data_IF_480932062375
#
_entry.id   IF_480932062375
#
_cell.length_a   1.000
_cell.length_b   1.000
_cell.length_c   1.000
_cell.angle_alpha   90.00
_cell.angle_beta   90.00
_cell.angle_gamma   90.00
#
_symmetry.space_group_name_H-M   'P 1'
#
loop_
_entity.id
_entity.type
_entity.pdbx_description
1 polymer ?
#
# COMPACT_ATOMS: atom_id res chain seq x y z
N UNK A 1 16.60 -28.46 16.01
CA UNK A 1 15.41 -27.74 15.61
C UNK A 1 15.10 -26.37 15.33
N UNK A 2 14.55 -25.96 13.91
CA UNK A 2 14.29 -24.61 13.39
C UNK A 2 13.62 -24.36 14.21
N UNK A 3 13.80 -23.24 15.17
CA UNK A 3 12.66 -22.41 15.85
C UNK A 3 11.51 -21.72 15.25
N UNK A 4 9.92 -22.28 15.52
CA UNK A 4 9.32 -21.63 14.42
C UNK A 4 9.22 -20.05 15.26
N UNK A 5 9.54 -19.00 14.65
CA UNK A 5 9.74 -17.54 14.92
C UNK A 5 8.18 -17.50 14.38
N UNK A 6 7.73 -16.86 15.50
CA UNK A 6 5.89 -16.12 15.20
C UNK A 6 6.34 -14.83 14.35
N UNK A 7 5.24 -14.83 13.38
CA UNK A 7 5.30 -13.63 12.44
C UNK A 7 4.78 -12.48 12.62
N UNK A 8 6.00 -11.79 13.39
CA UNK A 8 5.83 -9.92 13.82
C UNK A 8 5.48 -9.29 13.08
N UNK A 9 3.70 -9.51 12.57
CA UNK A 9 3.20 -8.25 11.58
C UNK A 9 2.81 -7.10 12.32
N UNK A 10 3.50 -5.85 11.48
CA UNK A 10 3.76 -4.78 12.24
C UNK A 10 2.54 -4.18 12.66
N UNK A 11 2.42 -3.42 13.54
CA UNK A 11 1.11 -2.97 14.08
C UNK A 11 0.36 -1.70 12.80
N UNK A 12 -0.73 -2.05 12.74
CA UNK A 12 -1.85 -1.41 11.45
C UNK A 12 -2.61 -0.54 11.81
N UNK A 13 -2.89 0.94 11.29
CA UNK A 13 -4.36 1.12 11.86
C UNK A 13 -5.19 1.48 10.64
N UNK A 14 -6.33 1.63 10.65
CA UNK A 14 -6.89 1.26 9.79
C UNK A 14 -7.32 2.85 10.02
N UNK A 15 -7.34 3.94 8.32
CA UNK A 15 -7.64 5.24 8.06
C UNK A 15 -8.44 5.54 7.45
N UNK A 16 -9.48 5.86 7.59
CA UNK A 16 -10.48 6.40 6.37
C UNK A 16 -10.27 7.57 5.78
N UNK A 17 -10.28 7.66 4.02
CA UNK A 17 -9.99 9.07 3.80
C UNK A 17 -11.01 8.47 2.10
N UNK A 18 -11.11 10.26 1.83
CA UNK A 18 -11.89 10.50 0.34
C UNK A 18 -10.92 10.17 -0.95
N UNK A 19 -11.23 9.84 -1.69
CA UNK A 19 -10.42 9.54 -2.87
C UNK A 19 -11.10 9.53 -3.93
N UNK A 20 -10.95 11.15 -4.88
CA UNK A 20 -11.54 11.30 -5.91
C UNK A 20 -11.65 9.78 -7.09
N UNK A 21 -12.70 9.86 -7.78
CA UNK A 21 -13.45 9.10 -8.35
C UNK A 21 -12.31 8.56 -9.96
N UNK A 22 -12.04 10.01 -10.32
CA UNK A 22 -11.07 9.12 -11.27
C UNK A 22 -9.77 8.97 -10.97
N UNK A 23 -8.89 9.07 -9.77
CA UNK A 23 -8.06 8.59 -9.04
C UNK A 23 -8.38 6.94 -8.68
N UNK A 24 -9.50 6.67 -8.59
CA UNK A 24 -10.33 5.31 -8.22
C UNK A 24 -9.89 4.86 -9.69
N UNK A 25 -10.69 5.09 -10.61
CA UNK A 25 -10.72 4.94 -11.58
C UNK A 25 -9.16 4.59 -12.58
N UNK A 26 -8.34 5.40 -12.42
CA UNK A 26 -6.87 5.48 -12.72
C UNK A 26 -6.18 4.04 -11.90
N UNK A 27 -6.47 4.11 -10.76
CA UNK A 27 -5.29 3.59 -9.90
C UNK A 27 -6.58 1.75 -10.42
N UNK A 28 -7.14 1.49 -10.21
CA UNK A 28 -8.14 0.71 -10.71
C UNK A 28 -7.85 -0.09 -12.05
N UNK A 29 -7.50 0.44 -12.98
CA UNK A 29 -7.50 0.37 -14.40
C UNK A 29 -5.71 -0.27 -14.34
N UNK A 30 -4.88 0.13 -13.51
CA UNK A 30 -3.78 0.26 -13.78
C UNK A 30 -3.02 -1.13 -12.94
N UNK A 31 -3.81 -1.42 -11.71
CA UNK A 31 -3.31 -2.70 -11.51
C UNK A 31 -5.01 -3.85 -11.96
N UNK A 32 -5.39 -3.83 -12.94
CA UNK A 32 -6.01 -4.88 -13.52
C UNK A 32 -5.05 -5.51 -13.92
N UNK A 33 -5.60 -6.95 -13.88
CA UNK A 33 -5.31 -8.18 -14.38
C UNK A 33 -3.41 -7.79 -13.49
N UNK A 34 -3.44 -7.25 -12.82
CA UNK A 34 -2.03 -7.96 -11.71
C UNK A 34 -2.85 -8.49 -10.05
N UNK A 35 -1.52 -9.36 -9.77
CA UNK A 35 -1.82 -9.71 -8.48
C UNK A 35 -1.65 -8.57 -7.39
N UNK A 36 -2.20 -7.38 -6.79
CA UNK A 36 -1.93 -6.70 -6.31
C UNK A 36 -3.58 -5.75 -6.23
N UNK A 37 -3.43 -5.77 -4.65
CA UNK A 37 -5.11 -5.05 -4.12
C UNK A 37 -5.21 -3.52 -4.34
N UNK A 38 -6.19 -2.78 -3.94
CA UNK A 38 -6.44 -1.17 -4.00
C UNK A 38 -5.39 -0.60 -2.96
N UNK A 39 -5.24 -1.20 -1.67
CA UNK A 39 -5.00 -0.81 -0.40
C UNK A 39 -3.25 -1.01 -0.59
N UNK A 40 -2.94 -2.12 -1.37
CA UNK A 40 -1.57 -2.40 -1.45
C UNK A 40 -0.61 -0.97 -1.84
N UNK A 41 -1.42 -1.34 -3.42
CA UNK A 41 -0.92 -0.28 -4.59
C UNK A 41 -0.84 1.49 -3.23
N UNK A 42 -1.97 1.63 -2.97
CA UNK A 42 -1.91 3.00 -2.31
C UNK A 42 -0.77 2.79 -0.74
N UNK A 43 -0.63 2.09 -0.68
CA UNK A 43 0.67 1.60 0.99
C UNK A 43 2.08 1.66 -0.32
N UNK A 44 2.09 1.16 -1.02
CA UNK A 44 3.15 1.31 -1.95
C UNK A 44 3.46 2.73 -2.66
N UNK A 45 2.47 3.45 -3.11
CA UNK A 45 2.51 4.95 -3.54
C UNK A 45 2.89 5.95 -2.38
N UNK A 46 2.38 6.00 -1.04
CA UNK A 46 2.82 6.79 0.00
C UNK A 46 3.85 6.49 0.75
N UNK A 47 4.80 5.13 0.38
CA UNK A 47 5.96 4.75 0.99
C UNK A 47 6.94 5.18 0.16
N UNK A 48 6.79 5.39 -1.39
CA UNK A 48 7.50 5.98 -2.45
C UNK A 48 7.29 7.39 -2.09
N UNK A 49 5.89 7.68 -1.81
CA UNK A 49 6.10 9.58 -1.89
C UNK A 49 6.73 10.25 -0.53
N UNK A 50 6.78 9.18 0.20
CA UNK A 50 7.77 9.69 1.89
C UNK A 50 9.14 9.59 1.54
N UNK A 51 9.81 7.99 0.74
CA UNK A 51 11.10 8.32 0.50
C UNK A 51 11.60 9.02 -0.29
N UNK A 52 10.95 9.81 -1.50
CA UNK A 52 11.24 10.81 -2.40
C UNK A 52 11.04 12.03 -1.71
N UNK A 53 10.59 12.52 -0.21
CA UNK A 53 10.74 13.34 0.92
C UNK A 53 11.85 13.36 1.58
N UNK A 54 12.12 12.31 1.91
CA UNK A 54 13.46 12.01 2.86
C UNK A 54 14.88 12.25 1.73
N UNK A 55 14.85 11.86 1.20
CA UNK A 55 15.63 11.93 -0.24
C UNK A 55 16.49 13.54 -0.69
N UNK A 56 15.34 14.26 -0.25
CA UNK A 56 15.12 15.72 -0.28
C UNK A 56 15.99 17.07 0.25
#
# INVERSE_FOLDING_TARGET
MRKFKIPSIPKTTNKTIRIPNDIIEQVEAAIQGKNCTFSAFVIAAIKMALEDLEEK
#
